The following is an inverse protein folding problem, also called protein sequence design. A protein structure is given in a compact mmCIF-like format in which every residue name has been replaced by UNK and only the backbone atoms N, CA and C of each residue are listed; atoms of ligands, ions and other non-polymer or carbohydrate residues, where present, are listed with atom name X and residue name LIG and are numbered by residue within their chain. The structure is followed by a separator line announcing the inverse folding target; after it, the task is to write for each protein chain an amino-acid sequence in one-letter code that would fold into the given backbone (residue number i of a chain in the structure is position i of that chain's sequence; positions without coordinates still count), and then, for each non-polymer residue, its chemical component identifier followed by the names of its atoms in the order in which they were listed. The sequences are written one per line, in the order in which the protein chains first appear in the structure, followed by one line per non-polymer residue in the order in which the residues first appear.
data_IF_676437923010
#
_entry.id   IF_676437923010
#
_cell.length_a   1.000
_cell.length_b   1.000
_cell.length_c   1.000
_cell.angle_alpha   90.00
_cell.angle_beta   90.00
_cell.angle_gamma   90.00
#
_symmetry.space_group_name_H-M   'P 1'
#
loop_
_entity.id
_entity.type
_entity.pdbx_description
1 polymer ?
#
# COMPACT_ATOMS: atom_id res chain seq x y z
N UNK A 1 -43.53 -0.85 -30.03
CA UNK A 1 -44.81 -0.18 -29.47
C UNK A 1 -45.16 -1.57 -28.72
N UNK A 2 -45.45 -1.29 -27.35
CA UNK A 2 -45.40 0.49 -26.38
C UNK A 2 -44.63 -0.50 -24.88
N UNK A 3 -43.95 -0.01 -24.49
CA UNK A 3 -44.26 1.24 -23.56
C UNK A 3 -42.69 1.91 -22.86
N UNK A 4 -42.02 2.77 -23.44
CA UNK A 4 -42.12 4.34 -22.53
C UNK A 4 -42.34 4.04 -21.39
N UNK A 5 -41.51 5.09 -20.72
CA UNK A 5 -40.91 5.42 -19.99
C UNK A 5 -42.18 5.56 -18.39
N UNK A 6 -41.21 4.94 -17.42
CA UNK A 6 -42.11 5.08 -16.28
C UNK A 6 -40.77 4.71 -15.31
N UNK A 7 -39.90 5.92 -14.89
CA UNK A 7 -38.87 6.39 -13.31
C UNK A 7 -38.16 6.96 -13.62
N UNK A 8 -38.17 7.91 -14.25
CA UNK A 8 -37.18 9.64 -14.11
C UNK A 8 -38.11 10.41 -12.97
N UNK A 9 -37.12 10.16 -11.62
CA UNK A 9 -37.54 11.73 -10.94
C UNK A 9 -37.18 10.96 -9.30
N UNK A 10 -36.64 10.04 -9.39
CA UNK A 10 -36.22 9.11 -7.98
C UNK A 10 -34.79 9.62 -7.77
N UNK A 11 -34.57 9.77 -6.55
CA UNK A 11 -32.71 9.62 -6.44
C UNK A 11 -32.22 8.14 -6.61
N UNK A 12 -31.72 8.11 -7.74
CA UNK A 12 -31.11 6.86 -8.15
C UNK A 12 -29.82 7.08 -7.58
N UNK A 13 -29.07 6.10 -6.30
CA UNK A 13 -28.12 5.98 -6.07
C UNK A 13 -27.55 4.97 -6.43
N UNK A 14 -26.51 5.38 -7.57
CA UNK A 14 -25.36 4.59 -7.88
C UNK A 14 -23.84 4.26 -6.93
N UNK A 15 -24.00 3.30 -5.73
CA UNK A 15 -22.70 3.47 -4.69
C UNK A 15 -21.69 3.22 -5.64
N UNK A 16 -21.76 2.87 -6.67
CA UNK A 16 -19.96 1.86 -7.65
C UNK A 16 -19.84 3.39 -7.99
N UNK A 17 -20.30 4.87 -8.64
CA UNK A 17 -20.41 5.30 -9.62
C UNK A 17 -18.93 6.29 -8.85
N UNK A 18 -18.94 5.71 -7.38
CA UNK A 18 -17.63 6.66 -6.72
C UNK A 18 -16.24 5.83 -7.29
N UNK A 19 -16.35 5.19 -8.00
CA UNK A 19 -15.09 4.19 -8.22
C UNK A 19 -14.42 3.99 -9.76
N UNK A 20 -15.73 5.02 -10.30
CA UNK A 20 -15.48 5.47 -11.73
C UNK A 20 -13.88 5.99 -12.00
N UNK A 21 -13.39 5.84 -12.70
CA UNK A 21 -12.24 6.08 -13.40
C UNK A 21 -12.44 7.41 -14.36
N UNK A 22 -12.00 8.87 -14.15
CA UNK A 22 -12.61 9.73 -14.97
C UNK A 22 -11.48 10.32 -15.10
N UNK A 23 -11.17 11.08 -16.33
CA UNK A 23 -10.12 12.21 -16.98
C UNK A 23 -10.35 13.17 -15.80
N UNK A 24 -9.49 13.73 -15.82
CA UNK A 24 -9.70 15.02 -14.81
C UNK A 24 -9.50 16.21 -15.92
N UNK A 25 -9.02 16.06 -17.23
CA UNK A 25 -9.38 17.31 -17.81
C UNK A 25 -9.48 16.74 -19.10
N UNK A 26 -10.43 17.26 -20.25
CA UNK A 26 -10.71 16.63 -21.49
C UNK A 26 -12.24 15.90 -21.36
N UNK A 27 -12.93 15.73 -22.41
CA UNK A 27 -13.67 14.66 -22.43
C UNK A 27 -13.68 13.69 -23.57
N UNK A 28 -12.87 12.57 -23.47
CA UNK A 28 -11.93 11.79 -24.30
C UNK A 28 -11.64 10.62 -23.70
N UNK A 29 -11.31 9.29 -24.07
CA UNK A 29 -11.20 7.81 -23.66
C UNK A 29 -9.77 8.32 -22.80
N UNK A 30 -9.99 7.22 -21.79
CA UNK A 30 -8.53 7.29 -20.66
C UNK A 30 -7.51 6.53 -21.63
N UNK A 31 -6.45 7.26 -21.93
CA UNK A 31 -4.83 5.98 -22.27
C UNK A 31 -4.06 6.29 -21.15
N UNK A 32 -3.15 5.42 -21.47
CA UNK A 32 -1.95 5.06 -20.63
C UNK A 32 -1.53 6.36 -19.56
N UNK A 33 -1.42 7.80 -20.19
CA UNK A 33 -0.47 8.61 -19.27
C UNK A 33 -1.78 10.36 -19.15
N UNK A 34 -3.05 9.43 -19.90
CA UNK A 34 -3.96 10.24 -19.07
C UNK A 34 -4.37 10.82 -17.54
N UNK A 35 -3.98 11.77 -17.68
CA UNK A 35 -4.38 12.27 -16.27
C UNK A 35 -5.65 12.10 -15.28
N UNK A 36 -5.83 11.20 -14.64
CA UNK A 36 -7.36 11.30 -14.40
C UNK A 36 -7.53 11.06 -12.47
N UNK A 37 -8.48 11.11 -12.01
CA UNK A 37 -9.48 11.00 -10.50
C UNK A 37 -8.21 10.14 -9.48
N UNK A 38 -7.41 8.86 -10.16
CA UNK A 38 -6.77 7.99 -9.38
C UNK A 38 -5.39 8.85 -9.62
N UNK A 39 -4.87 9.38 -10.45
CA UNK A 39 -3.86 10.18 -10.38
C UNK A 39 -3.54 11.35 -9.96
N UNK A 40 -4.84 11.61 -9.61
CA UNK A 40 -4.81 13.09 -8.80
C UNK A 40 -4.20 12.30 -7.21
N UNK A 41 -5.50 11.78 -6.70
CA UNK A 41 -5.47 11.28 -5.86
C UNK A 41 -4.23 10.43 -4.91
N UNK A 42 -3.51 10.18 -6.01
CA UNK A 42 -2.06 9.32 -5.67
C UNK A 42 -1.07 10.07 -4.85
N UNK A 43 -1.22 11.19 -6.18
CA UNK A 43 -0.47 12.61 -6.30
C UNK A 43 -0.13 13.27 -4.97
N UNK A 44 -1.75 13.45 -4.49
CA UNK A 44 -2.16 14.27 -3.03
C UNK A 44 -1.25 13.32 -1.74
N UNK A 45 -1.93 12.03 -2.33
CA UNK A 45 -1.09 11.35 -1.16
C UNK A 45 0.19 11.36 -1.24
N UNK A 46 0.75 10.73 -2.24
CA UNK A 46 2.47 11.62 -2.49
C UNK A 46 2.96 13.09 -1.44
N UNK A 47 2.37 13.65 -1.62
CA UNK A 47 2.46 15.03 -1.62
C UNK A 47 2.30 15.51 -0.44
N UNK A 48 0.92 14.72 0.38
CA UNK A 48 0.51 15.08 1.88
C UNK A 48 1.83 14.31 2.42
N UNK A 49 2.18 13.24 2.25
CA UNK A 49 3.41 12.41 3.10
C UNK A 49 4.70 12.91 2.77
N UNK A 50 5.07 13.48 2.03
CA UNK A 50 6.43 14.58 1.81
C UNK A 50 6.19 15.77 2.51
N UNK A 51 4.95 16.25 2.87
CA UNK A 51 4.64 17.77 3.77
C UNK A 51 4.99 17.44 4.82
N UNK A 52 4.28 16.05 5.36
CA UNK A 52 4.36 15.87 6.28
C UNK A 52 6.11 15.47 7.23
N UNK A 53 6.44 14.46 6.57
CA UNK A 53 7.58 13.92 6.80
C UNK A 53 8.82 14.89 6.34
N UNK A 54 8.66 15.61 5.62
CA UNK A 54 9.77 16.63 4.71
C UNK A 54 9.93 18.07 5.75
N UNK A 55 9.17 18.31 5.39
CA UNK A 55 8.53 19.63 6.09
C UNK A 55 8.44 19.99 7.34
N UNK A 56 7.26 18.61 7.59
CA UNK A 56 7.67 18.76 9.37
C UNK A 56 8.70 18.71 9.99
N UNK A 57 10.03 18.15 9.49
CA UNK A 57 11.14 17.59 10.12
C UNK A 57 12.11 18.36 9.69
N UNK A 58 11.91 19.63 8.42
CA UNK A 58 13.03 20.73 7.96
C UNK A 58 13.81 21.57 9.08
N UNK A 59 13.11 21.99 9.92
CA UNK A 59 13.35 22.78 10.96
C UNK A 59 13.49 21.85 12.26
N UNK A 60 14.56 20.91 12.42
CA UNK A 60 15.08 20.03 13.47
C UNK A 60 15.40 20.97 14.89
N UNK A 61 13.80 21.45 15.43
CA UNK A 61 14.31 22.30 16.57
C UNK A 61 14.04 21.25 17.92
N UNK A 62 14.92 21.39 18.68
CA UNK A 62 15.19 21.26 20.05
C UNK A 62 13.70 20.78 21.13
N UNK A 63 13.11 21.55 20.71
CA UNK A 63 11.41 21.50 21.19
C UNK A 63 10.31 21.57 20.33
N UNK A 64 9.94 19.90 19.56
CA UNK A 64 9.20 19.97 18.66
C UNK A 64 7.83 20.66 18.20
N UNK A 65 7.74 21.47 17.19
CA UNK A 65 6.48 21.64 16.93
C UNK A 65 5.11 20.37 16.57
N UNK A 66 4.30 20.57 16.40
CA UNK A 66 2.90 20.13 16.15
C UNK A 66 3.58 18.62 14.95
N UNK A 67 3.58 19.25 14.15
CA UNK A 67 4.14 18.66 12.78
C UNK A 67 4.67 17.38 12.78
N UNK A 68 6.23 18.11 13.44
CA UNK A 68 7.20 17.34 13.89
C UNK A 68 7.17 16.43 14.42
N UNK A 69 6.24 16.70 15.56
CA UNK A 69 5.99 15.85 17.19
C UNK A 69 5.38 14.43 16.23
N UNK A 70 4.33 15.16 14.99
CA UNK A 70 3.66 13.95 14.73
C UNK A 70 4.17 12.87 13.45
N UNK A 71 5.70 13.20 12.77
CA UNK A 71 6.37 12.72 12.11
C UNK A 71 7.40 11.84 12.90
N UNK A 72 7.98 12.77 13.89
CA UNK A 72 9.33 11.81 14.82
C UNK A 72 8.73 10.85 15.61
N UNK A 73 7.06 10.57 15.97
CA UNK A 73 6.71 9.88 16.22
C UNK A 73 5.99 8.45 14.95
N UNK A 74 5.52 8.49 14.14
CA UNK A 74 5.23 8.13 12.80
C UNK A 74 6.86 7.16 12.77
N UNK A 75 7.85 8.17 12.53
CA UNK A 75 9.55 7.26 12.49
C UNK A 75 9.85 6.30 13.31
N UNK A 76 9.36 6.81 14.60
CA UNK A 76 9.74 6.03 15.67
C UNK A 76 9.33 4.92 16.01
N UNK A 77 8.09 4.84 16.15
CA UNK A 77 6.82 3.63 15.77
C UNK A 77 7.03 2.51 14.82
N UNK A 78 7.53 3.14 13.37
CA UNK A 78 7.41 2.23 12.51
C UNK A 78 8.82 1.40 13.19
N UNK A 79 10.04 2.35 12.96
CA UNK A 79 11.45 1.87 13.14
C UNK A 79 11.29 1.03 14.27
N UNK A 80 10.81 1.36 15.57
CA UNK A 80 10.84 0.13 16.55
C UNK A 80 10.19 -1.05 16.28
N UNK A 81 8.80 -0.93 15.73
CA UNK A 81 8.52 -2.13 14.90
C UNK A 81 9.12 -3.15 14.02
N UNK A 82 9.97 -2.31 13.14
CA UNK A 82 10.82 -3.18 12.27
C UNK A 82 12.04 -3.83 13.18
N UNK A 83 12.62 -3.31 14.20
CA UNK A 83 13.53 -3.69 15.08
C UNK A 83 12.90 -4.93 15.80
N UNK A 84 11.46 -4.59 16.51
CA UNK A 84 11.05 -5.60 17.17
C UNK A 84 11.23 -7.45 16.41
N UNK A 85 10.20 -6.94 15.22
CA UNK A 85 10.08 -7.86 14.52
C UNK A 85 10.56 -8.35 13.79
N UNK A 86 12.27 -8.12 13.07
CA UNK A 86 12.97 -8.53 11.98
C UNK A 86 14.62 -8.88 12.74
N UNK A 87 14.37 -7.70 13.94
CA UNK A 87 15.68 -7.28 15.02
C UNK A 87 16.58 -6.21 14.01
N UNK A 88 17.67 -6.29 14.36
CA UNK A 88 18.75 -5.10 13.85
C UNK A 88 18.54 -5.26 12.60
N UNK A 89 19.48 -6.49 12.49
CA UNK A 89 19.45 -6.72 10.97
C UNK A 89 18.67 -6.38 9.90
N UNK A 90 17.35 -6.56 10.13
CA UNK A 90 16.51 -5.97 9.60
C UNK A 90 15.64 -4.46 9.49
N UNK A 91 16.53 -3.85 10.61
CA UNK A 91 16.30 -2.05 10.03
C UNK A 91 17.29 -1.60 8.45
N UNK A 92 17.57 -2.04 7.97
CA UNK A 92 18.12 -1.92 6.80
C UNK A 92 17.07 -1.85 5.82
N UNK A 93 15.96 -2.49 5.88
CA UNK A 93 14.97 -2.66 4.88
C UNK A 93 13.54 -1.14 5.73
N UNK A 94 13.99 -1.05 7.03
CA UNK A 94 13.47 0.54 7.65
C UNK A 94 12.76 1.79 6.30
N UNK A 95 13.63 1.77 5.61
CA UNK A 95 12.71 2.49 4.86
C UNK A 95 12.04 2.59 3.80
N UNK A 96 12.54 1.45 2.88
CA UNK A 96 11.12 0.41 2.26
C UNK A 96 9.73 0.12 3.08
N UNK A 97 10.41 -0.75 4.27
CA UNK A 97 8.77 -0.50 5.12
C UNK A 97 8.04 1.02 5.10
N UNK A 98 8.98 1.70 6.09
CA UNK A 98 8.32 3.23 6.16
C UNK A 98 7.72 3.83 5.31
N UNK A 99 8.25 3.77 3.81
CA UNK A 99 7.53 4.40 3.01
C UNK A 99 6.35 3.71 2.31
N UNK A 100 6.56 2.21 2.26
CA UNK A 100 4.65 1.07 2.25
C UNK A 100 3.88 1.53 3.68
N UNK A 101 4.29 1.89 4.34
CA UNK A 101 3.45 2.09 5.71
C UNK A 101 2.79 3.39 5.46
N UNK A 102 3.45 4.58 5.81
CA UNK A 102 2.89 6.03 4.77
C UNK A 102 2.79 6.00 3.69
N UNK A 103 2.30 5.40 2.67
CA UNK A 103 1.60 5.35 1.57
C UNK A 103 0.77 4.98 1.83
N UNK A 104 0.58 3.44 2.68
CA UNK A 104 -0.81 2.66 2.93
C UNK A 104 -1.47 3.83 3.57
N UNK A 105 -0.83 4.06 4.80
CA UNK A 105 -2.34 4.89 5.83
C UNK A 105 -2.25 6.07 5.19
N UNK A 106 -1.98 7.10 4.33
CA UNK A 106 -2.42 8.24 4.20
C UNK A 106 -3.35 8.19 2.86
N UNK A 107 -2.97 7.40 1.85
CA UNK A 107 -4.17 6.50 0.88
C UNK A 107 -5.47 6.32 1.27
N UNK A 108 -5.22 5.57 2.51
CA UNK A 108 -6.61 4.99 3.54
C UNK A 108 -7.51 6.25 3.94
N UNK A 109 -6.57 7.19 4.32
CA UNK A 109 -6.80 8.18 5.52
C UNK A 109 -7.60 9.05 4.15
N UNK A 110 -7.14 9.66 3.41
CA UNK A 110 -7.57 10.67 1.94
C UNK A 110 -8.62 9.89 1.85
N UNK A 111 -8.75 8.43 1.53
CA UNK A 111 -10.28 7.52 1.41
C UNK A 111 -11.08 8.56 2.39
N UNK A 112 -11.01 8.58 3.28
CA UNK A 112 -12.05 8.90 3.89
C UNK A 112 -12.48 10.26 3.98
N UNK A 113 -12.43 10.81 3.18
CA UNK A 113 -12.62 12.38 2.72
C UNK A 113 -13.70 12.31 1.84
N UNK A 114 -14.85 13.10 2.57
CA UNK A 114 -15.96 13.16 1.52
C UNK A 114 -15.34 13.21 -0.49
N UNK A 115 -16.17 12.59 -1.34
CA UNK A 115 -16.24 13.14 -2.52
C UNK A 115 -14.58 12.19 -2.76
N UNK A 116 -13.98 12.01 -2.32
CA UNK A 116 -12.47 11.47 -1.82
C UNK A 116 -12.44 10.44 -3.02
N UNK A 117 -11.27 10.28 -3.97
CA UNK A 117 -11.44 8.97 -4.75
C UNK A 117 -10.47 7.72 -3.74
N UNK A 118 -10.95 6.72 -3.59
CA UNK A 118 -10.03 5.93 -2.88
C UNK A 118 -9.33 5.03 -3.51
N UNK A 119 -8.04 5.49 -3.85
CA UNK A 119 -6.98 4.35 -4.90
C UNK A 119 -6.46 3.06 -4.07
N UNK A 120 -6.40 2.71 -2.99
CA UNK A 120 -6.26 1.55 -2.95
C UNK A 120 -7.68 0.28 -2.77
N UNK A 121 -9.11 0.87 -3.40
CA UNK A 121 -9.95 0.27 -3.41
C UNK A 121 -9.84 -0.85 -4.88
N UNK A 122 -8.70 -0.02 -5.87
CA UNK A 122 -8.50 -1.09 -7.01
C UNK A 122 -7.40 -1.77 -6.68
N UNK A 123 -7.62 -3.09 -7.44
CA UNK A 123 -6.92 -3.99 -7.16
C UNK A 123 -5.67 -4.27 -7.88
N UNK A 124 -5.41 -3.27 -8.41
CA UNK A 124 -4.16 -2.80 -9.27
C UNK A 124 -2.67 -2.40 -8.38
N UNK A 125 -3.56 -1.66 -7.13
CA UNK A 125 -2.56 -0.63 -6.72
C UNK A 125 -2.30 -1.47 -5.56
N UNK A 126 -3.22 -1.85 -4.85
CA UNK A 126 -2.57 -3.33 -3.90
C UNK A 126 -1.76 -4.79 -4.42
N UNK A 127 -2.14 -4.60 -5.46
CA UNK A 127 -1.66 -5.97 -6.05
C UNK A 127 -0.17 -5.54 -6.51
N UNK A 128 0.11 -4.25 -7.25
CA UNK A 128 1.43 -4.17 -7.36
C UNK A 128 2.37 -3.75 -6.11
N UNK A 129 1.76 -3.41 -5.19
CA UNK A 129 2.87 -3.20 -3.63
C UNK A 129 2.43 -4.46 -3.07
N UNK A 130 1.92 -5.44 -3.38
CA UNK A 130 2.13 -6.68 -2.53
C UNK A 130 3.43 -7.39 -3.47
N UNK A 131 3.02 -7.34 -4.81
CA UNK A 131 4.18 -7.88 -5.68
C UNK A 131 5.38 -7.53 -4.91
N UNK A 132 5.39 -6.35 -5.15
CA UNK A 132 6.61 -5.78 -4.97
C UNK A 132 7.50 -6.13 -3.40
N UNK A 133 6.56 -6.33 -2.52
CA UNK A 133 6.97 -6.75 -1.01
C UNK A 133 7.08 -7.94 -1.60
N UNK A 134 6.41 -9.25 -2.15
CA UNK A 134 6.78 -10.80 -2.11
C UNK A 134 8.01 -10.60 -3.29
N UNK A 135 7.91 -10.22 -4.08
CA UNK A 135 9.57 -10.36 -4.92
C UNK A 135 10.56 -9.58 -4.21
N UNK A 136 10.60 -9.05 -3.38
CA UNK A 136 11.63 -8.26 -2.94
C UNK A 136 12.27 -9.25 -1.84
N UNK A 137 11.82 -9.84 -0.98
CA UNK A 137 11.60 -10.52 0.17
C UNK A 137 12.11 -11.93 -0.75
N UNK A 138 11.63 -12.44 -1.27
CA UNK A 138 12.05 -13.78 -2.33
C UNK A 138 13.38 -13.29 -2.99
N UNK A 139 13.61 -12.04 -3.45
CA UNK A 139 14.74 -12.21 -3.97
C UNK A 139 16.03 -11.80 -2.91
N UNK A 140 15.62 -11.23 -2.15
CA UNK A 140 16.76 -10.97 -0.98
C UNK A 140 16.96 -12.06 -0.02
N UNK A 141 15.99 -12.98 0.35
CA UNK A 141 16.30 -14.33 0.73
C UNK A 141 16.78 -15.19 -0.07
N UNK A 142 16.88 -15.37 -1.78
CA UNK A 142 17.76 -16.54 -2.37
C UNK A 142 19.53 -15.74 -2.33
N UNK A 143 19.38 -14.10 -2.71
CA UNK A 143 20.58 -13.42 -2.70
C UNK A 143 21.30 -13.73 -1.28
N UNK A 144 20.52 -14.15 -0.20
CA UNK A 144 21.57 -14.15 1.36
C UNK A 144 21.87 -15.36 1.28
N UNK A 145 20.74 -16.76 1.52
CA UNK A 145 20.96 -17.90 1.83
C UNK A 145 20.81 -18.95 0.48
N UNK A 146 20.48 -18.42 -0.81
CA UNK A 146 21.06 -19.59 -2.17
C UNK A 146 20.01 -20.15 -1.78
N UNK A 147 20.24 -21.47 -2.55
CA UNK A 147 19.55 -22.26 -2.23
C UNK A 147 18.58 -23.16 -0.78
N UNK A 148 19.66 -22.65 0.23
CA UNK A 148 19.21 -22.88 1.86
C UNK A 148 18.11 -22.21 1.89
N UNK A 149 17.96 -21.01 1.37
CA UNK A 149 16.30 -20.21 1.29
C UNK A 149 15.01 -21.23 1.30
N UNK A 150 15.51 -22.45 0.40
CA UNK A 150 14.58 -23.15 0.30
C UNK A 150 14.04 -24.29 1.43
N UNK A 151 15.09 -24.32 2.16
CA UNK A 151 15.12 -25.24 3.84
C UNK A 151 13.95 -24.14 4.67
N UNK A 152 13.41 -23.34 3.87
CA UNK A 152 12.55 -22.63 5.18
C UNK A 152 11.00 -23.12 4.72
N UNK A 153 10.37 -23.60 3.37
CA UNK A 153 9.65 -24.70 3.34
C UNK A 153 9.78 -25.85 3.27
N UNK A 154 11.12 -26.57 4.01
CA UNK A 154 10.72 -27.31 4.47
C UNK A 154 10.87 -28.13 6.35
N UNK A 155 9.83 -28.23 6.70
CA UNK A 155 9.48 -28.29 7.64
C UNK A 155 10.13 -29.86 8.86
N UNK A 156 10.96 -29.39 9.04
CA UNK A 156 12.02 -30.15 10.09
C UNK A 156 12.00 -31.22 11.10
N UNK A 157 10.60 -30.30 12.08
CA UNK A 157 9.97 -31.01 13.16
C UNK A 157 8.93 -31.54 12.94
N UNK A 158 8.88 -31.79 11.24
CA UNK A 158 7.63 -33.03 11.31
C UNK A 158 8.32 -34.44 10.85
N UNK A 159 7.33 -35.14 11.16
CA UNK A 159 7.76 -36.94 10.59
C UNK A 159 7.85 -36.79 8.85
N UNK A 160 8.76 -37.53 8.87
CA UNK A 160 9.50 -37.94 7.36
C UNK A 160 8.42 -37.90 6.05
N UNK A 161 7.38 -38.65 6.46
CA UNK A 161 6.31 -38.95 5.54
C UNK A 161 6.16 -37.25 5.33
N UNK A 162 5.48 -36.74 6.10
CA UNK A 162 4.70 -35.89 6.08
C UNK A 162 5.23 -34.07 5.26
N UNK A 163 6.59 -34.65 5.65
CA UNK A 163 7.52 -32.83 5.21
C UNK A 163 7.23 -32.58 3.48
N UNK A 164 7.37 -33.83 2.51
CA UNK A 164 6.79 -33.36 1.17
C UNK A 164 5.57 -32.95 1.05
N UNK A 165 4.13 -32.90 1.56
CA UNK A 165 2.83 -32.49 1.38
C UNK A 165 2.73 -31.06 2.72
N UNK A 166 3.55 -30.69 3.49
CA UNK A 166 4.02 -29.85 4.45
C UNK A 166 4.19 -28.49 3.79
N UNK A 167 5.87 -28.83 2.51
CA UNK A 167 6.60 -28.46 1.83
C UNK A 167 5.76 -27.93 1.00
N UNK A 168 4.48 -28.20 -0.04
CA UNK A 168 3.77 -28.17 -0.96
C UNK A 168 2.75 -27.28 -0.79
N UNK A 169 1.78 -27.30 0.68
CA UNK A 169 1.22 -26.25 1.18
C UNK A 169 1.64 -25.13 1.75
N UNK A 170 3.32 -24.84 2.73
CA UNK A 170 4.02 -24.01 3.03
C UNK A 170 4.15 -22.97 1.92
N UNK A 171 4.51 -23.48 0.31
CA UNK A 171 4.71 -22.73 -0.82
C UNK A 171 3.41 -21.97 -1.40
N UNK A 172 2.48 -22.45 -1.30
CA UNK A 172 0.99 -22.22 -1.13
C UNK A 172 0.61 -20.93 -0.66
N UNK A 173 1.02 -20.85 0.55
CA UNK A 173 0.59 -20.04 1.61
C UNK A 173 1.15 -18.77 1.83
#
# INVERSE_FOLDING_TARGET
MATEEAAEGGLVFHPMDQFIVKPLFGHGDVHWYTPTNVTLWLALTVLAITALLVLGTRESKIVPGKSQSIAELAYGFVYKMVEDVAGKDGVKFFPYIMTLFMFIVFANFLGLLPMSFTTTSHIAVTAVLALAVFLTVTIVGFVKHGVSFLELFWVSSAPLPLRPVLALIEVIS
#
